data_IF_689361003080
#
_entry.id   IF_689361003080
#
_cell.length_a   1.000
_cell.length_b   1.000
_cell.length_c   1.000
_cell.angle_alpha   90.00
_cell.angle_beta   90.00
_cell.angle_gamma   90.00
#
_symmetry.space_group_name_H-M   'P 1'
#
loop_
_entity.id
_entity.type
_entity.pdbx_description
1 polymer ?
#
# COMPACT_ATOMS: atom_id res chain seq x y z
N UNK A 1 23.41 5.22 20.30
CA UNK A 1 23.16 6.16 19.46
C UNK A 1 22.07 6.53 18.62
N UNK A 2 20.85 7.20 19.38
CA UNK A 2 19.45 6.73 18.78
C UNK A 2 18.93 8.22 18.70
N UNK A 3 18.40 9.24 17.91
CA UNK A 3 18.29 10.37 17.58
C UNK A 3 19.09 11.77 17.13
N UNK A 4 20.09 11.19 16.96
CA UNK A 4 20.81 11.94 15.84
C UNK A 4 20.65 12.32 14.71
N UNK A 5 21.16 13.46 14.06
CA UNK A 5 20.09 13.96 12.93
C UNK A 5 21.63 13.94 12.14
N UNK A 6 21.55 12.90 11.28
CA UNK A 6 22.73 12.93 9.60
C UNK A 6 22.35 13.04 8.73
N UNK A 7 22.83 13.48 7.44
CA UNK A 7 22.47 13.69 5.87
C UNK A 7 22.57 12.05 5.48
N UNK A 8 21.64 11.50 5.25
CA UNK A 8 21.25 10.08 4.59
C UNK A 8 22.59 9.09 3.92
N UNK A 9 23.30 10.29 2.84
CA UNK A 9 25.07 9.92 2.85
C UNK A 9 25.92 9.45 3.72
N UNK A 10 25.52 9.29 4.87
CA UNK A 10 26.21 9.10 6.50
C UNK A 10 26.02 7.81 7.05
N UNK A 11 24.39 7.60 6.63
CA UNK A 11 24.15 6.76 7.60
C UNK A 11 24.17 5.29 6.57
N UNK A 12 24.36 4.40 7.33
CA UNK A 12 24.62 3.12 6.75
C UNK A 12 23.23 2.89 6.57
N UNK A 13 23.64 1.46 4.94
CA UNK A 13 22.27 0.59 4.59
C UNK A 13 21.84 -0.14 5.51
N UNK A 14 20.29 -0.50 5.80
CA UNK A 14 19.68 -1.17 6.79
C UNK A 14 19.62 -0.75 7.97
N UNK A 15 19.97 0.95 8.20
CA UNK A 15 19.55 1.60 9.26
C UNK A 15 18.19 2.09 9.38
N UNK A 16 17.63 2.15 10.12
CA UNK A 16 16.05 2.91 10.36
C UNK A 16 16.23 4.11 11.24
N UNK A 17 15.21 5.07 10.36
CA UNK A 17 15.35 5.99 10.27
C UNK A 17 13.73 6.99 10.05
N UNK A 18 13.79 7.92 10.60
CA UNK A 18 12.67 9.09 10.90
C UNK A 18 13.03 10.38 10.71
N UNK A 19 11.59 10.77 10.34
CA UNK A 19 11.64 11.98 10.08
C UNK A 19 12.75 12.71 9.18
N UNK A 20 12.48 11.82 7.76
CA UNK A 20 13.23 12.34 6.54
C UNK A 20 12.52 13.88 6.28
N UNK A 21 13.61 14.51 5.90
CA UNK A 21 13.13 15.68 5.02
C UNK A 21 12.31 15.57 3.70
N UNK A 22 11.20 16.25 3.35
CA UNK A 22 10.25 15.82 2.73
C UNK A 22 9.10 15.27 3.35
N UNK A 23 8.81 14.99 4.50
CA UNK A 23 7.96 14.92 5.46
C UNK A 23 7.68 13.73 5.26
N UNK A 24 8.43 12.53 5.48
CA UNK A 24 8.64 11.19 5.48
C UNK A 24 8.56 10.35 7.05
N UNK A 25 7.76 10.05 7.42
CA UNK A 25 8.15 8.82 8.41
C UNK A 25 8.27 9.69 9.79
N UNK A 26 6.87 10.49 10.19
CA UNK A 26 6.54 11.27 10.99
C UNK A 26 5.79 11.31 12.34
N UNK A 27 4.62 10.15 11.76
CA UNK A 27 3.52 9.73 12.83
C UNK A 27 4.06 8.49 13.56
N UNK A 28 3.26 8.53 14.79
CA UNK A 28 3.50 7.61 15.73
C UNK A 28 4.30 6.24 15.47
N UNK A 29 5.23 5.86 16.03
CA UNK A 29 5.82 4.42 15.17
C UNK A 29 6.00 4.10 13.78
N UNK A 30 6.05 5.27 13.39
CA UNK A 30 6.88 5.01 12.13
C UNK A 30 8.23 5.03 12.04
N UNK A 31 8.81 4.44 10.81
CA UNK A 31 9.63 4.35 10.50
C UNK A 31 10.62 4.41 9.03
N UNK A 32 11.25 4.52 8.47
CA UNK A 32 11.57 4.36 7.32
C UNK A 32 13.41 3.82 6.94
N UNK A 33 13.40 2.96 6.16
CA UNK A 33 14.71 1.90 6.33
C UNK A 33 15.44 2.43 4.68
N UNK A 34 16.65 2.80 5.03
CA UNK A 34 17.67 2.90 3.67
C UNK A 34 18.03 1.85 3.48
N UNK A 35 17.56 1.28 2.22
CA UNK A 35 17.77 0.29 1.07
C UNK A 35 19.23 0.15 0.64
N UNK A 36 19.48 2.00 0.16
CA UNK A 36 21.05 1.68 -0.35
C UNK A 36 21.41 3.35 -1.38
N UNK A 37 22.53 3.24 -1.23
CA UNK A 37 23.38 4.60 -1.79
C UNK A 37 23.58 4.41 -3.01
N UNK A 38 23.19 5.19 -3.89
CA UNK A 38 23.69 5.48 -5.52
C UNK A 38 24.79 6.90 -5.39
N UNK A 39 25.57 6.85 -5.58
CA UNK A 39 26.76 7.68 -5.06
C UNK A 39 26.82 8.40 -6.86
N UNK A 40 26.60 8.25 -7.72
CA UNK A 40 26.54 8.41 -8.97
C UNK A 40 25.35 9.66 -9.33
N UNK A 41 24.55 9.46 -9.10
CA UNK A 41 22.92 10.52 -9.22
C UNK A 41 23.15 11.44 -7.51
N UNK A 42 23.55 11.18 -6.50
CA UNK A 42 23.09 11.57 -5.47
C UNK A 42 22.16 11.29 -4.37
N UNK A 43 21.82 10.33 -4.88
CA UNK A 43 20.46 9.74 -3.93
C UNK A 43 20.14 8.49 -3.40
N UNK A 44 19.66 8.49 -2.86
CA UNK A 44 19.46 7.70 -1.94
C UNK A 44 17.87 7.02 -1.82
N UNK A 45 17.71 5.46 -1.49
CA UNK A 45 16.98 4.48 -2.01
C UNK A 45 16.05 4.22 -0.60
N UNK A 46 15.16 4.87 0.17
CA UNK A 46 14.20 4.64 1.13
C UNK A 46 13.20 3.43 1.03
N UNK A 47 13.08 3.14 1.65
CA UNK A 47 11.57 2.34 2.39
C UNK A 47 10.77 2.89 3.17
N UNK A 48 9.77 3.66 2.29
CA UNK A 48 8.35 4.00 3.36
C UNK A 48 7.87 3.52 4.38
N UNK A 49 6.90 3.58 5.63
CA UNK A 49 6.22 2.83 5.94
C UNK A 49 5.34 2.58 5.29
N UNK A 50 5.08 3.09 4.26
CA UNK A 50 4.06 2.45 3.02
C UNK A 50 4.26 0.66 2.69
N UNK A 51 5.98 0.48 2.88
CA UNK A 51 6.23 -0.27 2.01
C UNK A 51 6.84 0.14 1.20
N UNK A 52 6.33 1.33 0.19
CA UNK A 52 6.78 1.91 -1.28
C UNK A 52 8.10 2.50 -1.09
N UNK A 53 9.06 2.01 -2.21
CA UNK A 53 10.63 2.27 -2.48
C UNK A 53 10.09 4.24 -2.83
N UNK A 54 11.12 4.80 -2.17
CA UNK A 54 11.31 6.28 -2.83
C UNK A 54 12.68 6.70 -3.26
N UNK A 55 13.08 7.19 -3.97
CA UNK A 55 14.46 8.14 -4.29
C UNK A 55 14.33 9.22 -3.43
N UNK A 56 15.35 9.67 -2.72
CA UNK A 56 15.38 11.00 -2.00
C UNK A 56 17.10 11.66 -2.57
N UNK A 57 16.80 12.61 -1.97
CA UNK A 57 18.53 13.28 -2.20
C UNK A 57 19.55 12.78 -1.18
N UNK A 58 20.68 12.34 -1.71
CA UNK A 58 21.54 11.94 -0.30
C UNK A 58 22.17 13.06 0.90
N UNK A 59 21.89 14.22 -0.02
CA UNK A 59 21.67 15.48 1.24
C UNK A 59 20.50 15.82 2.48
N UNK A 60 19.99 15.09 1.88
CA UNK A 60 18.46 14.65 2.62
C UNK A 60 19.31 14.80 4.23
N UNK A 61 18.70 15.13 5.43
CA UNK A 61 18.65 15.19 6.32
C UNK A 61 17.55 14.00 7.22
N UNK A 62 18.18 13.27 7.91
CA UNK A 62 17.11 12.00 8.54
C UNK A 62 17.34 11.89 10.37
N UNK A 63 16.31 10.95 10.78
CA UNK A 63 17.31 11.23 12.45
C UNK A 63 17.07 9.41 12.48
N UNK A 64 18.19 8.90 13.60
CA UNK A 64 18.36 7.54 13.08
C UNK A 64 17.29 7.10 14.50
N UNK A 65 16.43 6.09 13.89
CA UNK A 65 15.43 5.52 14.73
C UNK A 65 14.19 6.05 14.70
N UNK A 66 13.10 5.32 15.25
CA UNK A 66 12.19 5.25 14.96
C UNK A 66 11.29 6.58 15.66
N UNK A 67 10.02 7.12 15.67
CA UNK A 67 8.98 7.96 16.02
C UNK A 67 8.50 7.22 17.49
N UNK A 68 8.72 7.69 18.30
CA UNK A 68 7.97 7.32 19.73
C UNK A 68 6.33 7.54 19.52
N UNK A 69 5.88 6.98 20.56
CA UNK A 69 4.55 6.45 20.68
C UNK A 69 4.13 5.98 19.88
N UNK A 70 4.87 4.62 19.15
CA UNK A 70 4.28 3.09 18.83
C UNK A 70 3.30 2.80 19.80
N UNK A 71 2.72 1.40 18.90
CA UNK A 71 1.25 0.67 19.30
C UNK A 71 0.25 1.71 19.77
N UNK A 72 0.58 2.76 19.56
CA UNK A 72 -1.08 3.34 19.93
C UNK A 72 -2.39 3.36 19.21
N UNK A 73 -2.04 2.29 17.96
CA UNK A 73 -3.40 1.88 17.28
C UNK A 73 -3.82 0.59 17.79
N UNK A 74 -2.73 -0.41 18.45
CA UNK A 74 -3.30 -1.70 18.97
C UNK A 74 -4.29 -1.91 19.49
N UNK A 75 -4.04 -0.47 20.75
CA UNK A 75 -5.57 -0.83 21.50
C UNK A 75 -6.82 -0.18 20.69
N UNK A 76 -7.85 -0.88 20.62
CA UNK A 76 -9.56 -0.78 19.83
C UNK A 76 -9.96 0.47 21.27
N UNK A 77 -10.58 1.84 20.27
CA UNK A 77 -11.16 2.65 20.74
C UNK A 77 -12.25 2.79 22.07
N UNK A 78 -13.01 0.89 21.72
CA UNK A 78 -14.02 1.03 22.40
C UNK A 78 -15.24 2.03 22.63
N UNK A 79 -15.25 2.98 22.79
CA UNK A 79 -16.47 3.53 23.48
C UNK A 79 -16.38 4.93 21.91
N UNK A 80 -17.41 5.34 21.48
CA UNK A 80 -17.89 6.51 20.60
C UNK A 80 -17.70 7.83 21.44
N UNK A 81 -17.79 7.95 22.81
CA UNK A 81 -16.61 8.91 23.43
C UNK A 81 -15.56 9.33 23.59
N UNK A 82 -14.81 8.38 23.12
CA UNK A 82 -13.37 8.35 22.96
C UNK A 82 -12.97 8.70 21.31
N UNK A 83 -13.69 8.40 20.12
CA UNK A 83 -13.63 8.83 19.13
C UNK A 83 -13.77 10.09 18.93
N UNK A 84 -15.19 10.72 20.06
CA UNK A 84 -15.49 12.25 20.16
C UNK A 84 -14.21 13.01 20.48
N UNK A 85 -13.37 12.75 21.96
CA UNK A 85 -12.19 13.32 22.15
C UNK A 85 -10.94 13.35 21.69
N UNK A 86 -11.01 12.26 20.46
CA UNK A 86 -10.82 11.83 19.51
C UNK A 86 -10.27 13.18 18.63
N UNK A 87 -11.16 13.31 17.65
CA UNK A 87 -11.32 13.70 16.72
C UNK A 87 -11.80 15.72 17.16
N UNK A 88 -11.81 15.92 18.06
CA UNK A 88 -12.18 17.14 19.09
C UNK A 88 -11.05 17.87 18.55
N UNK A 89 -9.87 17.50 19.13
CA UNK A 89 -8.63 18.22 18.77
C UNK A 89 -7.97 17.91 17.41
N UNK A 90 -8.74 17.73 16.31
CA UNK A 90 -8.38 17.68 14.75
C UNK A 90 -9.42 18.39 13.94
N UNK A 91 -9.73 18.08 13.06
CA UNK A 91 -10.81 18.80 12.13
C UNK A 91 -11.83 18.11 12.87
N UNK A 92 -13.06 18.44 12.50
CA UNK A 92 -14.36 18.18 12.67
C UNK A 92 -15.07 17.06 11.52
N UNK A 93 -14.40 16.15 11.79
CA UNK A 93 -14.74 14.71 10.76
C UNK A 93 -15.61 13.55 11.20
N UNK A 94 -16.06 13.91 12.78
CA UNK A 94 -16.81 12.84 13.17
C UNK A 94 -18.27 13.41 13.81
N UNK A 95 -19.10 12.90 13.98
CA UNK A 95 -19.40 11.20 13.59
C UNK A 95 -19.82 11.71 11.60
N UNK A 96 -19.32 10.21 10.74
CA UNK A 96 -19.94 10.40 9.62
C UNK A 96 -20.87 9.95 9.33
N UNK A 97 -21.86 10.37 9.05
CA UNK A 97 -23.49 9.72 8.35
C UNK A 97 -23.14 9.02 7.38
N UNK A 98 -23.76 7.59 6.80
CA UNK A 98 -23.19 6.87 5.60
C UNK A 98 -24.46 7.88 4.61
N UNK A 99 -23.64 7.92 3.23
CA UNK A 99 -24.37 8.11 2.59
C UNK A 99 -25.66 7.08 1.61
N UNK A 100 -25.55 6.30 2.12
CA UNK A 100 -26.78 5.83 1.41
C UNK A 100 -28.38 5.86 2.94
N UNK A 101 -27.97 6.49 4.12
CA UNK A 101 -28.87 6.58 4.70
C UNK A 101 -29.22 8.20 4.76
N UNK A 102 -28.39 8.79 3.34
CA UNK A 102 -28.79 10.48 2.86
C UNK A 102 -29.62 10.31 1.88
N UNK A 103 -30.59 11.90 1.70
CA UNK A 103 -31.35 11.76 0.53
C UNK A 103 -30.78 12.23 -0.98
N UNK A 104 -31.40 11.94 -2.31
CA UNK A 104 -30.67 12.01 -3.51
C UNK A 104 -29.90 13.21 -3.30
N UNK A 105 -30.49 14.40 -2.48
CA UNK A 105 -29.79 15.92 -2.77
C UNK A 105 -28.72 15.98 -2.17
N UNK A 106 -28.46 15.29 -1.21
CA UNK A 106 -27.43 15.20 -0.58
C UNK A 106 -25.90 14.58 -0.64
N UNK A 107 -26.20 13.63 -1.34
CA UNK A 107 -25.59 12.31 -1.77
C UNK A 107 -25.69 11.51 -3.40
N UNK A 108 -24.60 11.34 -3.61
CA UNK A 108 -25.15 9.92 -4.88
C UNK A 108 -25.86 8.96 -4.92
N UNK A 109 -25.38 8.31 -3.39
CA UNK A 109 -25.63 6.53 -3.14
C UNK A 109 -27.42 7.42 -2.03
N UNK A 110 -27.76 8.27 -2.04
CA UNK A 110 -29.08 8.94 -1.14
C UNK A 110 -30.19 8.59 -1.86
N UNK A 111 -30.90 8.31 -1.14
CA UNK A 111 -32.47 8.01 -0.93
C UNK A 111 -33.39 7.07 -1.37
N UNK A 112 -34.42 6.65 -2.67
CA UNK A 112 -34.92 5.18 -2.85
C UNK A 112 -35.89 4.53 -1.25
N UNK A 113 -36.72 3.77 -1.54
CA UNK A 113 -37.34 3.18 -0.60
C UNK A 113 -36.73 1.86 0.18
N UNK A 114 -35.89 1.63 -0.06
CA UNK A 114 -34.68 0.75 0.67
C UNK A 114 -33.46 1.53 0.08
N UNK A 115 -32.29 0.85 1.42
CA UNK A 115 -31.80 1.47 1.68
C UNK A 115 -30.57 0.53 0.64
N UNK A 116 -30.51 1.11 -0.29
CA UNK A 116 -29.32 0.66 -1.40
C UNK A 116 -28.42 1.74 -2.20
N UNK A 117 -27.26 1.16 -2.88
CA UNK A 117 -26.77 2.14 -4.16
C UNK A 117 -26.98 2.38 -5.30
N UNK A 118 -27.91 1.32 -6.00
CA UNK A 118 -28.52 1.78 -6.77
C UNK A 118 -28.05 1.18 -8.19
N UNK A 119 -26.70 1.87 -8.20
CA UNK A 119 -25.47 2.09 -9.02
C UNK A 119 -24.41 1.30 -8.87
N UNK A 120 -23.44 1.15 -9.68
CA UNK A 120 -21.79 0.77 -9.87
C UNK A 120 -21.07 1.63 -8.46
N UNK A 121 -20.50 1.38 -7.55
CA UNK A 121 -19.91 2.18 -6.59
C UNK A 121 -18.44 2.61 -6.81
N UNK A 122 -17.96 1.93 -8.34
CA UNK A 122 -16.33 2.46 -8.72
C UNK A 122 -17.28 3.39 -9.79
N UNK A 123 -16.41 4.94 -9.35
CA UNK A 123 -16.78 5.79 -10.30
C UNK A 123 -14.85 6.34 -11.25
N UNK A 124 -15.34 6.47 -12.23
CA UNK A 124 -14.04 7.04 -12.85
C UNK A 124 -13.08 8.36 -11.83
N UNK A 125 -11.65 8.01 -12.25
CA UNK A 125 -11.13 9.03 -11.94
C UNK A 125 -11.02 10.03 -12.46
N UNK A 126 -11.62 10.59 -13.59
CA UNK A 126 -12.16 11.74 -14.10
C UNK A 126 -13.72 12.43 -14.12
N UNK A 127 -14.33 11.93 -13.21
CA UNK A 127 -15.62 12.18 -12.60
C UNK A 127 -15.32 13.58 -12.38
N UNK A 128 -16.62 14.29 -12.28
CA UNK A 128 -16.75 15.27 -11.44
C UNK A 128 -16.73 15.81 -10.40
N UNK A 129 -15.98 16.82 -9.54
CA UNK A 129 -16.16 16.54 -8.12
C UNK A 129 -17.78 16.81 -7.84
N UNK A 130 -18.22 16.05 -6.69
CA UNK A 130 -19.57 15.58 -6.52
C UNK A 130 -20.16 14.16 -7.17
N UNK A 131 -19.50 13.73 -8.28
CA UNK A 131 -19.94 12.50 -8.52
C UNK A 131 -18.68 11.28 -8.24
N UNK A 132 -18.06 11.96 -8.06
CA UNK A 132 -16.86 11.45 -6.80
C UNK A 132 -17.15 10.99 -5.57
N UNK A 133 -17.81 9.74 -5.14
CA UNK A 133 -17.98 9.06 -4.20
C UNK A 133 -16.73 8.36 -3.42
N UNK A 134 -16.52 8.18 -2.07
CA UNK A 134 -15.23 7.92 -1.42
C UNK A 134 -13.90 6.41 -1.88
N UNK A 135 -14.73 6.46 -3.47
CA UNK A 135 -14.26 4.65 -3.99
C UNK A 135 -14.18 5.24 -5.62
N UNK A 136 -13.39 6.51 -5.66
CA UNK A 136 -12.97 6.23 -7.09
C UNK A 136 -11.87 4.71 -7.18
N UNK A 137 -11.71 4.53 -8.80
CA UNK A 137 -10.77 3.73 -8.86
C UNK A 137 -9.37 3.60 -8.52
N UNK A 138 -9.06 4.87 -8.26
CA UNK A 138 -7.59 5.42 -7.86
C UNK A 138 -7.53 5.81 -6.00
N UNK A 139 -8.81 5.14 -5.24
CA UNK A 139 -9.01 5.59 -3.82
C UNK A 139 -7.95 4.88 -2.72
N UNK A 140 -6.93 4.06 -3.51
CA UNK A 140 -5.65 3.39 -2.94
C UNK A 140 -5.00 4.59 -2.77
N UNK A 141 -5.22 5.85 -3.68
CA UNK A 141 -4.24 7.02 -3.48
C UNK A 141 -4.15 8.17 -3.05
N UNK A 142 -5.58 8.75 -2.72
CA UNK A 142 -5.45 9.97 -1.99
C UNK A 142 -6.76 10.02 -1.03
N UNK A 143 -6.51 9.47 0.52
CA UNK A 143 -7.11 9.65 1.09
C UNK A 143 -6.74 10.98 2.34
N UNK A 144 -7.22 12.16 2.69
CA UNK A 144 -6.08 12.69 3.14
C UNK A 144 -5.17 12.61 4.33
N UNK A 145 -4.21 13.26 4.08
CA UNK A 145 -3.14 12.67 5.19
C UNK A 145 -3.27 11.72 6.72
N UNK A 146 -4.52 12.19 7.45
CA UNK A 146 -4.56 12.17 8.61
C UNK A 146 -5.76 11.09 8.55
N UNK A 147 -6.20 10.26 7.79
CA UNK A 147 -7.28 9.51 7.47
C UNK A 147 -6.69 7.88 7.06
N UNK A 148 -5.20 7.76 6.96
CA UNK A 148 -4.16 6.78 6.61
C UNK A 148 -3.68 6.53 8.10
N UNK A 149 -4.21 4.86 8.12
CA UNK A 149 -2.87 4.07 8.47
C UNK A 149 -2.68 3.42 7.54
N UNK A 150 -0.81 3.67 7.53
CA UNK A 150 0.30 3.75 6.82
C UNK A 150 0.43 1.96 6.27
N UNK A 151 -0.34 1.25 6.42
CA UNK A 151 -0.47 -0.40 6.09
C UNK A 151 -1.14 -0.50 4.59
N UNK A 152 -1.89 0.02 4.20
CA UNK A 152 -3.11 0.13 2.92
C UNK A 152 -2.71 0.54 1.41
N UNK A 153 -1.28 1.07 1.60
CA UNK A 153 -0.53 1.16 0.11
C UNK A 153 0.06 0.68 -0.48
N UNK A 154 0.06 -0.89 -0.28
CA UNK A 154 0.77 -1.95 -0.64
C UNK A 154 1.16 -2.26 -1.96
N UNK A 155 -0.44 -2.33 -2.43
CA UNK A 155 -0.42 -2.99 -3.82
C UNK A 155 -0.35 -1.82 -5.54
N UNK A 156 0.73 -1.11 -5.52
CA UNK A 156 1.23 -0.59 -6.18
C UNK A 156 2.96 -0.33 -6.65
N UNK A 157 3.30 -1.39 -6.89
CA UNK A 157 4.60 -1.35 -7.80
C UNK A 157 4.32 -1.89 -9.09
N UNK A 158 4.54 -0.81 -10.06
CA UNK A 158 5.23 -1.38 -11.28
C UNK A 158 6.34 -0.51 -11.64
N UNK A 159 7.14 -1.11 -11.62
CA UNK A 159 8.60 -0.32 -12.15
C UNK A 159 8.38 0.56 -13.36
N UNK A 160 8.85 1.88 -13.12
CA UNK A 160 9.16 2.92 -13.94
C UNK A 160 10.69 3.03 -14.45
N UNK A 161 10.95 1.88 -15.12
CA UNK A 161 12.41 1.94 -16.11
C UNK A 161 12.50 0.83 -17.01
N UNK A 162 11.67 1.26 -18.48
CA UNK A 162 11.94 0.74 -19.39
C UNK A 162 11.00 1.21 -20.46
N UNK A 163 11.42 1.60 -21.51
CA UNK A 163 11.24 2.39 -22.53
C UNK A 163 10.12 2.86 -23.21
N UNK A 164 9.72 4.39 -23.59
CA UNK A 164 9.04 4.62 -24.78
C UNK A 164 8.35 3.77 -25.77
N UNK A 165 7.34 3.06 -25.75
CA UNK A 165 6.13 3.16 -26.76
C UNK A 165 5.74 1.27 -27.37
N UNK A 166 6.05 -0.11 -26.27
CA UNK A 166 5.86 -1.12 -26.47
C UNK A 166 4.33 -1.53 -25.48
N UNK A 167 3.42 -1.70 -26.13
CA UNK A 167 1.88 -1.92 -25.75
C UNK A 167 2.30 -3.13 -25.04
N UNK A 168 1.63 -3.17 -23.32
CA UNK A 168 1.28 -3.96 -22.64
C UNK A 168 0.87 -5.16 -23.37
N UNK A 169 1.45 -6.46 -23.08
CA UNK A 169 0.97 -7.80 -23.93
C UNK A 169 -0.15 -8.31 -22.69
N UNK A 170 -1.61 -8.16 -23.98
CA UNK A 170 -2.89 -8.37 -23.13
C UNK A 170 -2.72 -9.79 -23.57
N UNK A 171 -2.68 -10.73 -21.75
CA UNK A 171 -3.20 -11.88 -21.86
C UNK A 171 -4.78 -12.20 -22.67
N UNK A 172 -4.54 -12.53 -23.50
CA UNK A 172 -5.76 -13.02 -24.61
C UNK A 172 -5.67 -14.52 -24.09
N UNK A 173 -6.51 -15.17 -23.44
CA UNK A 173 -6.80 -16.27 -23.40
C UNK A 173 -6.76 -17.08 -24.55
N UNK A 174 -6.04 -17.92 -25.12
CA UNK A 174 -6.01 -18.27 -26.14
C UNK A 174 -7.42 -18.87 -26.63
N UNK A 175 -8.01 -19.93 -27.50
CA UNK A 175 -9.18 -20.51 -27.42
C UNK A 175 -8.97 -22.16 -26.50
N UNK A 176 -10.35 -22.60 -25.98
CA UNK A 176 -10.10 -23.79 -25.43
C UNK A 176 -9.07 -24.72 -25.73
N UNK A 177 -8.40 -25.06 -24.67
CA UNK A 177 -7.35 -26.17 -24.89
C UNK A 177 -7.93 -27.15 -25.29
N UNK A 178 -7.42 -28.05 -26.71
CA UNK A 178 -8.10 -29.29 -26.69
C UNK A 178 -7.33 -30.37 -25.36
N UNK A 179 -7.95 -31.93 -25.72
CA UNK A 179 -8.40 -32.56 -24.41
C UNK A 179 -7.13 -33.21 -24.86
N UNK A 180 -5.91 -33.38 -25.64
CA UNK A 180 -5.01 -33.85 -25.32
C UNK A 180 -3.64 -32.69 -25.17
N UNK A 181 -4.01 -31.47 -25.56
CA UNK A 181 -3.09 -30.81 -24.44
C UNK A 181 -3.52 -30.53 -23.08
N UNK A 182 -4.34 -30.35 -22.68
CA UNK A 182 -4.72 -30.48 -21.31
C UNK A 182 -4.04 -31.94 -20.70
N UNK A 183 -4.43 -33.08 -21.11
CA UNK A 183 -4.22 -34.56 -20.71
C UNK A 183 -2.00 -34.29 -20.39
N UNK A 184 -1.36 -33.80 -21.48
CA UNK A 184 -0.08 -33.69 -21.45
C UNK A 184 0.55 -32.49 -20.73
N UNK A 185 -0.17 -31.48 -20.37
CA UNK A 185 -0.08 -30.06 -19.29
C UNK A 185 0.06 -31.27 -17.73
N UNK A 186 -1.00 -32.08 -17.64
CA UNK A 186 -1.68 -32.82 -16.03
C UNK A 186 -0.28 -33.76 -16.13
N UNK A 187 0.03 -34.51 -17.35
CA UNK A 187 1.33 -35.46 -17.28
C UNK A 187 2.60 -35.03 -16.61
N UNK A 188 2.90 -33.96 -17.09
CA UNK A 188 3.97 -32.98 -16.89
C UNK A 188 4.08 -32.63 -15.54
N UNK A 189 2.73 -32.15 -15.14
CA UNK A 189 2.63 -31.62 -13.80
C UNK A 189 3.28 -33.35 -12.58
N UNK A 190 2.72 -34.10 -13.62
CA UNK A 190 3.13 -35.37 -12.08
C UNK A 190 3.90 -35.78 -12.74
N UNK A 191 4.82 -35.68 -13.49
CA UNK A 191 6.02 -36.10 -13.29
C UNK A 191 7.16 -34.94 -12.54
N UNK A 192 6.72 -33.71 -12.34
CA UNK A 192 7.03 -32.86 -11.63
C UNK A 192 6.95 -33.26 -10.46
N UNK A 193 6.34 -33.86 -10.00
CA UNK A 193 6.27 -33.94 -8.23
C UNK A 193 6.50 -35.17 -8.17
N UNK A 194 6.41 -36.07 -9.47
CA UNK A 194 7.49 -37.62 -8.72
C UNK A 194 9.19 -37.25 -8.64
N UNK A 195 9.38 -36.40 -9.32
CA UNK A 195 10.37 -35.79 -8.88
C UNK A 195 10.94 -35.13 -7.85
N UNK A 196 10.20 -34.44 -7.94
CA UNK A 196 9.81 -33.25 -6.13
C UNK A 196 10.16 -34.41 -5.23
N UNK A 197 9.58 -35.40 -5.38
CA UNK A 197 8.54 -36.53 -4.03
C UNK A 197 10.15 -37.37 -3.75
N UNK A 198 10.57 -37.45 -4.56
CA UNK A 198 12.37 -38.29 -5.08
C UNK A 198 13.24 -37.57 -4.79
N UNK A 199 13.45 -36.32 -4.57
CA UNK A 199 14.09 -35.84 -4.20
C UNK A 199 14.40 -35.75 -2.76
N UNK A 200 13.42 -35.50 -1.95
CA UNK A 200 12.73 -35.15 -0.61
C UNK A 200 13.45 -36.29 0.20
N UNK A 201 12.94 -37.77 -0.62
CA UNK A 201 13.36 -38.76 0.17
C UNK A 201 15.11 -38.63 0.25
N UNK A 202 15.53 -38.76 -0.76
CA UNK A 202 17.35 -38.90 -0.96
C UNK A 202 17.89 -37.65 0.43
N UNK A 203 16.90 -36.82 0.84
CA UNK A 203 17.70 -35.80 1.15
C UNK A 203 17.42 -35.84 2.62
N UNK A 204 16.26 -37.12 3.31
CA UNK A 204 16.11 -37.42 4.64
C UNK A 204 16.04 -38.55 5.22
N UNK A 205 17.50 -39.26 4.27
CA UNK A 205 18.32 -40.62 4.67
C UNK A 205 19.95 -39.93 5.02
N UNK A 206 20.01 -39.11 5.07
CA UNK A 206 21.59 -38.32 5.01
C UNK A 206 21.68 -37.18 6.43
N UNK A 207 20.83 -37.55 7.15
CA UNK A 207 21.02 -36.84 8.43
C UNK A 207 20.92 -38.03 9.77
#
# INVERSE_FOLDING_TARGET
MVGNILPLRSIPEGAVVCNVENHVARASGDYAVVIGHNPDNDTTRIKLPSGAKKVVASGCRAMIGQVAGGGRTEKPLLKAGNAYHKFRVKRNSWPKVRGVAMNPVDHPHGGGNHQHIGHGSCVSRACVPGQKNNYPIEALVHRPCWELDNWEFADGEQEVIGRTGEPIPRLVFGGVPTIEEAREATGQLKDALGKYNFFLSRTCDSL
#
